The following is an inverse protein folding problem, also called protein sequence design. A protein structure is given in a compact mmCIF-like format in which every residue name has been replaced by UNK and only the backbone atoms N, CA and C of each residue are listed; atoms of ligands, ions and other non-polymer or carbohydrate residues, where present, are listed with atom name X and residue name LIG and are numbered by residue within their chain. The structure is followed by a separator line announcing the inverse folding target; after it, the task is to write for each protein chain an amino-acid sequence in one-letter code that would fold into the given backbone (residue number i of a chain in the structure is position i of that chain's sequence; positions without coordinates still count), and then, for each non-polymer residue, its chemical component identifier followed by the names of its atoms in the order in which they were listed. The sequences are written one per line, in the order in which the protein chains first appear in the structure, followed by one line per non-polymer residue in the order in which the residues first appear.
data_IF_535571508075
#
_entry.id   IF_535571508075
#
_cell.length_a   1.000
_cell.length_b   1.000
_cell.length_c   1.000
_cell.angle_alpha   90.00
_cell.angle_beta   90.00
_cell.angle_gamma   90.00
#
_symmetry.space_group_name_H-M   'P 1'
#
loop_
_entity.id
_entity.type
_entity.pdbx_description
1 polymer ?
#
# COMPACT_ATOMS: atom_id res chain seq x y z
N UNK A 1 -14.50 5.52 -10.46
CA UNK A 1 -14.54 4.73 -11.48
C UNK A 1 -13.13 4.42 -10.62
N UNK A 2 -12.61 2.60 -10.85
CA UNK A 2 -11.58 2.10 -10.06
C UNK A 2 -9.81 2.69 -10.59
N UNK A 3 -9.37 3.68 -10.17
CA UNK A 3 -8.13 4.23 -10.41
C UNK A 3 -7.34 3.16 -10.49
N UNK A 4 -6.56 3.03 -11.54
CA UNK A 4 -5.57 2.25 -12.15
C UNK A 4 -4.35 2.25 -11.13
N UNK A 5 -4.39 0.94 -10.53
CA UNK A 5 -2.79 0.82 -9.51
C UNK A 5 -1.56 1.44 -10.01
N UNK A 6 -0.84 2.48 -9.55
CA UNK A 6 0.49 2.96 -10.29
C UNK A 6 1.58 1.98 -9.29
N UNK A 7 2.91 2.16 -9.82
CA UNK A 7 4.19 1.96 -9.50
C UNK A 7 3.85 1.77 -7.90
N UNK A 8 3.76 3.31 -7.15
CA UNK A 8 3.82 2.92 -5.79
C UNK A 8 2.74 2.22 -5.25
N UNK A 9 1.62 1.74 -5.67
CA UNK A 9 0.42 0.82 -5.04
C UNK A 9 0.65 -0.37 -4.75
N UNK A 10 1.72 -0.84 -6.35
CA UNK A 10 1.80 -2.11 -6.22
C UNK A 10 3.29 -2.46 -5.87
N UNK A 11 3.94 -1.81 -5.82
CA UNK A 11 5.04 -2.04 -4.48
C UNK A 11 4.77 -1.78 -3.05
N UNK A 12 3.63 -1.26 -2.56
CA UNK A 12 3.00 -0.96 -1.48
C UNK A 12 2.04 -2.34 -0.82
N UNK A 13 1.68 -2.59 -1.96
CA UNK A 13 0.88 -3.88 -1.87
C UNK A 13 1.64 -4.91 -1.91
N UNK A 14 2.81 -5.03 -2.49
CA UNK A 14 3.97 -6.43 -2.38
C UNK A 14 4.69 -6.17 -0.88
N UNK A 15 4.84 -5.50 -0.39
CA UNK A 15 5.54 -4.99 0.74
C UNK A 15 4.44 -5.38 1.90
N UNK A 16 3.48 -5.47 2.01
CA UNK A 16 2.36 -5.95 2.93
C UNK A 16 1.66 -7.27 3.00
N UNK A 17 2.23 -8.19 1.45
CA UNK A 17 2.48 -9.46 1.62
C UNK A 17 3.26 -10.12 2.20
N UNK A 18 4.36 -9.32 2.81
CA UNK A 18 5.17 -9.90 4.06
C UNK A 18 4.36 -9.40 5.85
N UNK A 19 3.70 -9.37 5.36
CA UNK A 19 2.64 -8.96 6.51
C UNK A 19 2.02 -7.33 7.14
N UNK A 20 2.25 -6.93 8.44
CA UNK A 20 1.61 -5.84 9.21
C UNK A 20 2.98 -4.59 8.83
N UNK A 21 2.80 -3.39 8.25
CA UNK A 21 3.70 -2.80 7.77
C UNK A 21 3.16 -1.13 8.07
N UNK A 22 3.94 -0.13 8.98
CA UNK A 22 3.80 1.37 9.07
C UNK A 22 4.05 2.25 8.17
N UNK A 23 3.14 3.26 7.64
CA UNK A 23 3.70 4.25 6.29
C UNK A 23 5.39 4.67 7.00
N UNK A 24 5.84 4.34 7.62
CA UNK A 24 7.56 5.40 8.08
C UNK A 24 8.35 3.66 6.98
N UNK A 25 8.24 2.83 7.57
CA UNK A 25 8.69 1.77 7.39
C UNK A 25 8.56 1.55 5.54
N UNK A 26 7.38 1.21 5.39
CA UNK A 26 7.29 1.37 3.89
C UNK A 26 7.71 2.42 2.93
N UNK A 27 8.38 3.70 3.53
CA UNK A 27 8.58 5.14 3.12
C UNK A 27 10.39 4.87 2.83
N UNK A 28 10.59 4.22 4.01
CA UNK A 28 12.17 3.72 4.13
C UNK A 28 12.61 2.51 3.32
N UNK A 29 11.85 2.24 3.15
CA UNK A 29 11.92 0.43 2.21
C UNK A 29 11.66 0.66 0.83
N UNK A 30 10.48 1.56 0.27
CA UNK A 30 10.19 1.62 -1.31
C UNK A 30 10.81 3.09 -1.61
N UNK A 31 11.55 3.86 -0.99
CA UNK A 31 12.42 5.11 -1.46
C UNK A 31 11.51 6.11 -1.76
N UNK A 32 10.43 6.60 -0.61
CA UNK A 32 9.11 7.10 -1.27
C UNK A 32 9.30 8.02 -0.12
N UNK A 33 8.19 9.55 -0.31
CA UNK A 33 7.92 10.06 1.14
C UNK A 33 6.95 9.81 1.93
N UNK A 34 7.21 9.69 3.04
CA UNK A 34 6.35 9.37 4.42
C UNK A 34 4.83 9.75 3.98
N UNK A 35 4.81 11.36 3.76
CA UNK A 35 3.52 11.83 3.23
C UNK A 35 3.04 11.06 2.06
N UNK A 36 3.78 10.85 0.82
CA UNK A 36 3.12 9.99 -0.54
C UNK A 36 2.73 8.75 0.31
N UNK A 37 3.49 8.12 0.50
CA UNK A 37 3.22 6.73 1.25
C UNK A 37 1.82 6.62 2.09
N UNK A 38 1.74 7.58 2.83
CA UNK A 38 0.02 7.57 3.57
C UNK A 38 -0.52 8.09 2.62
N UNK A 39 -0.88 9.12 1.79
CA UNK A 39 -1.64 9.18 0.77
C UNK A 39 -2.35 8.31 -0.30
N UNK A 40 -1.08 7.33 -0.64
CA UNK A 40 -1.23 5.81 -1.18
C UNK A 40 -1.93 4.83 -0.45
N UNK A 41 -1.59 4.79 0.46
CA UNK A 41 -2.58 3.97 2.02
C UNK A 41 -3.79 4.24 2.02
N UNK A 42 -4.56 5.29 2.16
CA UNK A 42 -6.02 6.31 1.84
C UNK A 42 -6.25 6.16 0.88
N UNK A 43 -5.85 5.99 -0.35
CA UNK A 43 -6.23 5.03 -1.40
C UNK A 43 -6.70 4.00 -1.48
N UNK A 44 -6.04 2.58 -0.76
CA UNK A 44 -5.68 1.53 -1.14
C UNK A 44 -6.55 1.13 -0.18
N UNK A 45 -6.57 1.74 0.91
CA UNK A 45 -7.99 1.20 1.96
C UNK A 45 -9.44 2.09 1.32
N UNK A 46 -9.58 2.69 0.73
CA UNK A 46 -10.56 3.07 0.45
C UNK A 46 -11.16 2.47 -0.84
N UNK A 47 -10.11 1.45 -1.46
CA UNK A 47 -10.24 0.39 -2.41
C UNK A 47 -10.27 -0.64 -2.24
N UNK A 48 -10.50 -0.84 -0.79
CA UNK A 48 -10.91 -2.13 -0.27
C UNK A 48 -9.45 -3.38 -0.61
N UNK A 49 -7.90 -2.66 -0.94
CA UNK A 49 -6.98 -3.59 -0.44
C UNK A 49 -6.03 -3.64 0.18
N UNK A 50 -6.18 -2.72 1.02
CA UNK A 50 -5.21 -2.64 2.73
C UNK A 50 -6.21 -2.03 3.68
N UNK A 51 -6.68 -3.00 4.74
CA UNK A 51 -6.88 -2.68 6.18
C UNK A 51 -5.80 -1.71 7.20
N UNK A 52 -7.00 -0.93 7.57
CA UNK A 52 -6.19 -0.25 8.64
C UNK A 52 -6.23 -0.54 10.07
N UNK A 53 -5.42 -0.97 10.73
CA UNK A 53 -5.83 -2.05 11.90
C UNK A 53 -5.47 -0.57 13.00
N UNK A 54 -5.41 0.26 12.49
CA UNK A 54 -5.38 1.85 14.02
C UNK A 54 -3.56 2.13 13.99
N UNK A 55 -3.67 2.45 14.64
CA UNK A 55 -1.86 3.16 15.14
C UNK A 55 -1.33 3.29 13.93
N UNK A 56 -1.43 3.58 12.86
CA UNK A 56 -0.70 3.43 11.79
C UNK A 56 -0.30 2.18 11.63
N UNK A 57 -0.74 1.27 11.34
CA UNK A 57 -0.51 -0.34 10.94
C UNK A 57 -1.48 -0.68 10.02
N UNK A 58 -1.18 -1.21 9.03
CA UNK A 58 -1.70 -1.66 7.78
C UNK A 58 -1.39 -3.07 7.45
N UNK A 59 -1.91 -3.82 6.95
CA UNK A 59 -2.14 -5.01 6.68
C UNK A 59 -2.87 -5.13 4.96
N UNK A 60 -2.47 -5.91 4.50
CA UNK A 60 -3.05 -6.49 2.86
C UNK A 60 -4.87 -7.04 3.40
N UNK A 61 -5.48 -6.50 2.78
CA UNK A 61 -6.85 -6.97 2.31
C UNK A 61 -6.81 -8.30 1.54
N UNK A 62 -6.52 -7.67 0.53
CA UNK A 62 -6.98 -8.48 -0.98
C UNK A 62 -5.65 -8.14 -2.08
N UNK A 63 -4.88 -9.03 -2.57
CA UNK A 63 -4.26 -8.45 -3.94
C UNK A 63 -4.89 -8.43 -5.02
N UNK A 64 -4.82 -7.45 -5.77
CA UNK A 64 -5.34 -7.44 -7.43
C UNK A 64 -4.52 -8.78 -8.08
N UNK A 65 -5.74 -9.50 -8.86
CA UNK A 65 -5.28 -10.71 -9.51
C UNK A 65 -4.40 -9.93 -10.57
N UNK A 66 -4.25 -8.78 -11.68
CA UNK A 66 -3.10 -8.35 -12.01
C UNK A 66 -2.47 -6.84 -11.54
N UNK A 67 -1.33 -7.34 -10.82
CA UNK A 67 -0.59 -6.51 -10.21
C UNK A 67 0.88 -6.74 -11.81
N UNK A 68 1.14 -6.00 -12.66
CA UNK A 68 1.57 -6.50 -13.82
C UNK A 68 3.04 -6.00 -12.94
N UNK A 69 4.58 -6.80 -13.51
CA UNK A 69 5.47 -6.68 -13.16
C UNK A 69 6.17 -5.42 -13.77
N UNK A 70 6.43 -4.58 -13.71
CA UNK A 70 7.21 -3.26 -14.39
C UNK A 70 8.58 -3.39 -13.95
#
# INVERSE_FOLDING_TARGET
MPHELNRADKRILRALEDGVRNPSWLADELDYSRQYVHQRLQLLVAAEHVNNLGHGLYELEALPEEIEED
#
